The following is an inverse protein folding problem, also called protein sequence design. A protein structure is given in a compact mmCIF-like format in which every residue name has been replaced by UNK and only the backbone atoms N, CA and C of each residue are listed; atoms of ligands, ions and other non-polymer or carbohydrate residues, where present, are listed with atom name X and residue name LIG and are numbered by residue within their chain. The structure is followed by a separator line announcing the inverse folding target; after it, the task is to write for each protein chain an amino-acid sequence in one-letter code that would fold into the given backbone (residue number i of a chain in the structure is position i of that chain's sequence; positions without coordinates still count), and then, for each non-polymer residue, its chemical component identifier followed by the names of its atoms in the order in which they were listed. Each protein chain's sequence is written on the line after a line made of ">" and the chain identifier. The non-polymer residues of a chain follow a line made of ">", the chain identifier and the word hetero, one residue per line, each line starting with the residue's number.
data_IF_480219180118
#
_entry.id   IF_480219180118
#
_cell.length_a   1.000
_cell.length_b   1.000
_cell.length_c   1.000
_cell.angle_alpha   90.00
_cell.angle_beta   90.00
_cell.angle_gamma   90.00
#
_symmetry.space_group_name_H-M   'P 1'
#
loop_
_entity.id
_entity.type
_entity.pdbx_description
1 polymer ?
#
# COMPACT_ATOMS: atom_id res chain seq x y z
N UNK A 1 -2.80 -7.13 23.20
CA UNK A 1 -1.50 -6.85 22.03
C UNK A 1 -2.15 -6.17 20.44
N UNK A 2 -1.63 -5.15 20.35
CA UNK A 2 -1.84 -4.38 19.17
C UNK A 2 -1.92 -5.43 18.07
N UNK A 3 -2.61 -5.07 17.00
CA UNK A 3 -2.87 -6.29 15.40
C UNK A 3 -3.00 -5.41 14.81
N UNK A 4 -2.14 -6.17 13.61
CA UNK A 4 -2.01 -5.47 12.06
C UNK A 4 -2.49 -6.44 11.01
N UNK A 5 -3.18 -6.10 10.20
CA UNK A 5 -3.88 -6.96 9.05
C UNK A 5 -2.91 -6.41 7.69
N UNK A 6 -2.37 -7.30 7.16
CA UNK A 6 -1.59 -6.96 5.60
C UNK A 6 -2.30 -7.88 4.53
N UNK A 7 -2.77 -7.33 3.82
CA UNK A 7 -3.20 -8.39 2.11
C UNK A 7 -1.77 -7.68 1.54
N UNK A 8 -1.86 -9.00 0.99
CA UNK A 8 -0.30 -9.24 0.33
C UNK A 8 0.97 -9.23 1.06
N UNK A 9 0.34 -9.45 2.08
CA UNK A 9 1.32 -10.04 3.17
C UNK A 9 2.54 -11.22 2.97
N UNK A 10 2.02 -11.91 2.20
CA UNK A 10 3.23 -13.19 1.81
C UNK A 10 4.67 -12.86 1.08
N UNK A 11 4.58 -11.51 0.87
CA UNK A 11 6.22 -11.45 -0.04
C UNK A 11 6.17 -9.94 -0.17
N UNK A 12 7.75 -9.16 -0.68
CA UNK A 12 7.69 -7.71 -0.90
C UNK A 12 7.94 -7.06 0.21
N UNK A 13 6.88 -6.15 -0.05
CA UNK A 13 6.52 -4.79 1.24
C UNK A 13 5.86 -5.43 2.29
N UNK A 14 4.80 -6.34 2.15
CA UNK A 14 4.34 -6.36 2.66
C UNK A 14 4.88 -7.67 4.06
N UNK A 15 5.39 -8.21 3.45
CA UNK A 15 6.42 -9.67 3.83
C UNK A 15 7.48 -9.05 4.76
N UNK A 16 8.09 -7.88 4.65
CA UNK A 16 8.90 -6.92 5.15
C UNK A 16 8.30 -5.94 6.58
N UNK A 17 7.05 -5.99 5.73
CA UNK A 17 6.06 -5.11 7.28
C UNK A 17 5.77 -6.04 7.85
N UNK A 18 5.46 -7.55 7.78
CA UNK A 18 5.25 -8.38 8.87
C UNK A 18 5.86 -8.83 9.81
N UNK A 19 7.13 -8.69 9.06
CA UNK A 19 8.70 -8.88 10.00
C UNK A 19 8.67 -7.29 11.34
N UNK A 20 8.91 -6.57 10.60
CA UNK A 20 8.82 -5.47 11.32
C UNK A 20 7.60 -5.28 12.23
N UNK A 21 6.67 -5.35 12.30
CA UNK A 21 5.84 -5.22 13.40
C UNK A 21 5.84 -6.51 14.42
N UNK A 22 5.94 -7.82 13.92
CA UNK A 22 6.22 -8.57 14.49
C UNK A 22 7.42 -8.76 15.55
N UNK A 23 8.21 -7.83 15.38
CA UNK A 23 9.54 -7.15 15.91
C UNK A 23 9.44 -7.20 17.34
N UNK A 24 8.38 -6.18 17.21
CA UNK A 24 7.89 -4.98 17.89
C UNK A 24 6.59 -5.78 19.29
N UNK A 25 6.27 -7.00 18.82
CA UNK A 25 5.40 -7.61 19.77
C UNK A 25 4.23 -7.67 19.11
N UNK A 26 3.80 -7.04 17.97
CA UNK A 26 1.91 -6.99 17.46
C UNK A 26 1.98 -8.43 17.34
N UNK A 27 0.44 -8.74 16.79
CA UNK A 27 -0.30 -9.73 16.27
C UNK A 27 -0.15 -9.36 14.62
N UNK A 28 0.06 -10.15 13.99
CA UNK A 28 0.21 -9.94 12.91
C UNK A 28 -0.12 -11.36 11.99
N UNK A 29 -1.29 -10.45 10.88
CA UNK A 29 -2.01 -11.56 10.17
C UNK A 29 -1.39 -10.87 8.69
N UNK A 30 -0.78 -11.91 7.86
CA UNK A 30 -0.82 -12.67 6.55
C UNK A 30 -1.44 -13.16 5.75
N UNK A 31 -2.02 -12.15 4.77
CA UNK A 31 -3.19 -13.07 4.07
C UNK A 31 -2.25 -12.42 2.64
N UNK A 32 -2.60 -13.42 1.60
CA UNK A 32 -2.23 -13.73 0.33
C UNK A 32 -3.32 -14.52 -0.32
N UNK A 33 -2.89 -14.18 -1.58
CA UNK A 33 -3.79 -15.09 -3.05
C UNK A 33 -2.60 -16.45 -2.89
N UNK A 34 -1.48 -15.92 -2.94
CA UNK A 34 -0.32 -17.51 -3.18
C UNK A 34 -0.20 -17.79 -1.99
N UNK A 35 -0.65 -19.30 -2.12
CA UNK A 35 -0.60 -20.33 -0.92
C UNK A 35 0.92 -20.42 -0.58
N UNK A 36 1.96 -20.75 -1.38
CA UNK A 36 3.23 -21.01 -1.29
C UNK A 36 3.83 -19.93 -0.79
N UNK A 37 3.57 -18.88 -0.97
CA UNK A 37 3.83 -17.47 -0.11
C UNK A 37 3.93 -17.46 1.11
N UNK A 38 2.21 -17.76 1.37
CA UNK A 38 1.70 -18.28 2.50
C UNK A 38 2.78 -19.06 3.93
N UNK A 39 2.88 -20.20 3.02
CA UNK A 39 3.12 -21.49 4.14
C UNK A 39 4.90 -20.72 4.36
N UNK A 40 5.37 -20.45 3.46
CA UNK A 40 7.23 -20.16 3.29
C UNK A 40 6.69 -19.05 4.51
N UNK A 41 5.75 -18.23 4.65
CA UNK A 41 5.52 -16.81 5.81
C UNK A 41 5.79 -17.30 7.10
N UNK A 42 4.43 -18.39 7.25
CA UNK A 42 4.43 -19.08 8.55
C UNK A 42 5.28 -20.23 8.49
N UNK A 43 6.05 -21.08 7.66
CA UNK A 43 7.44 -21.13 8.63
C UNK A 43 8.68 -20.46 9.16
N UNK A 44 8.92 -19.50 8.50
CA UNK A 44 9.47 -18.44 8.86
C UNK A 44 9.10 -17.85 10.02
N UNK A 45 7.77 -17.56 10.88
CA UNK A 45 7.23 -16.96 12.01
C UNK A 45 5.99 -17.60 11.85
N UNK A 46 6.03 -19.08 13.10
CA UNK A 46 4.94 -19.71 13.49
C UNK A 46 3.75 -18.43 14.17
N UNK A 47 3.85 -17.52 14.49
CA UNK A 47 3.26 -16.78 15.00
C UNK A 47 2.26 -16.17 14.47
N UNK A 48 2.54 -15.87 12.70
CA UNK A 48 1.43 -15.02 12.05
C UNK A 48 0.11 -16.16 11.94
N UNK A 49 -0.84 -15.19 12.08
CA UNK A 49 -2.01 -15.42 11.68
C UNK A 49 -1.95 -15.42 10.11
N UNK A 50 -2.29 -16.40 9.57
CA UNK A 50 -1.98 -16.65 7.64
C UNK A 50 -3.45 -17.37 6.90
N UNK A 51 -4.01 -16.53 5.92
CA UNK A 51 -5.21 -17.05 5.18
C UNK A 51 -5.33 -16.52 3.72
N UNK A 52 -5.60 -16.92 2.86
CA UNK A 52 -6.19 -16.96 1.94
C UNK A 52 -6.93 -15.51 1.37
N UNK A 53 -6.76 -14.67 0.46
CA UNK A 53 -7.27 -13.30 -0.01
C UNK A 53 -7.20 -13.12 -1.26
N UNK A 54 -8.20 -13.24 -1.79
CA UNK A 54 -8.35 -12.01 -3.05
C UNK A 54 -9.07 -11.33 -2.72
N UNK A 55 -7.95 -9.88 -2.60
CA UNK A 55 -8.31 -8.82 -2.57
C UNK A 55 -9.85 -8.18 -3.17
N UNK A 56 -10.01 -8.85 -4.49
CA UNK A 56 -10.73 -8.52 -5.36
C UNK A 56 -12.46 -8.88 -4.95
N UNK A 57 -12.13 -9.61 -4.23
CA UNK A 57 -13.62 -10.50 -4.10
C UNK A 57 -13.77 -9.92 -1.83
N UNK A 58 -14.73 -9.06 -2.42
CA UNK A 58 -15.41 -8.64 -0.67
C UNK A 58 -15.99 -9.57 0.31
N UNK A 59 -16.54 -11.28 -0.53
CA UNK A 59 -16.74 -11.97 0.83
C UNK A 59 -15.42 -12.53 0.98
N UNK A 60 -14.35 -12.71 0.45
CA UNK A 60 -13.36 -12.67 1.28
C UNK A 60 -12.25 -11.90 1.98
N UNK A 61 -12.75 -10.85 1.97
CA UNK A 61 -12.34 -9.60 3.02
C UNK A 61 -13.22 -9.86 4.29
N UNK A 62 -14.49 -10.10 4.10
CA UNK A 62 -15.13 -10.03 5.46
C UNK A 62 -14.94 -11.19 6.25
N UNK A 63 -14.69 -12.48 5.49
CA UNK A 63 -14.58 -13.72 6.41
C UNK A 63 -12.96 -13.38 6.52
N UNK A 64 -12.07 -13.30 6.06
CA UNK A 64 -10.15 -13.33 6.24
C UNK A 64 -10.40 -11.97 7.34
N UNK A 65 -11.51 -11.13 7.86
CA UNK A 65 -11.02 -10.12 8.46
C UNK A 65 -12.09 -10.53 10.37
N UNK A 66 -13.39 -11.50 9.46
CA UNK A 66 -13.85 -11.82 10.84
C UNK A 66 -12.83 -12.58 11.50
N UNK A 67 -12.02 -13.71 10.83
CA UNK A 67 -11.14 -14.99 11.44
C UNK A 67 -10.36 -14.32 12.17
N UNK A 68 -9.68 -13.28 11.49
CA UNK A 68 -8.33 -12.24 12.49
C UNK A 68 -8.88 -12.17 13.62
N UNK A 69 -10.01 -11.23 13.28
CA UNK A 69 -10.42 -10.54 14.74
C UNK A 69 -10.76 -11.70 15.79
N UNK A 70 -10.96 -12.61 15.71
CA UNK A 70 -11.66 -13.45 16.60
C UNK A 70 -10.01 -13.71 17.40
N UNK A 71 -9.09 -14.26 17.07
CA UNK A 71 -7.71 -14.31 17.35
C UNK A 71 -7.19 -13.29 18.19
N UNK A 72 -7.99 -11.85 17.88
CA UNK A 72 -7.45 -10.60 18.20
C UNK A 72 -8.36 -9.56 19.66
N UNK A 73 -9.36 -10.57 20.28
CA UNK A 73 -10.60 -10.10 20.71
C UNK A 73 -11.27 -8.84 19.87
N UNK A 74 -11.60 -9.35 18.58
CA UNK A 74 -12.43 -8.07 17.78
C UNK A 74 -11.14 -6.43 17.77
N UNK A 75 -10.18 -7.28 17.87
CA UNK A 75 -8.92 -5.89 17.61
C UNK A 75 -8.33 -5.43 16.14
N UNK A 76 -8.43 -5.05 15.88
CA UNK A 76 -7.70 -3.98 14.29
C UNK A 76 -7.04 -2.85 14.16
N UNK A 77 -5.97 -2.43 14.96
CA UNK A 77 -5.11 -1.00 15.06
C UNK A 77 -4.56 -1.01 13.77
N UNK A 78 -4.34 -1.87 12.52
CA UNK A 78 -4.26 -1.51 11.47
C UNK A 78 -4.38 -2.68 10.39
N UNK A 79 -5.00 -1.86 9.53
CA UNK A 79 -5.02 -2.34 7.92
C UNK A 79 -4.19 -1.97 7.08
N UNK A 80 -3.21 -2.47 6.88
CA UNK A 80 -2.37 -2.51 5.58
C UNK A 80 -2.80 -3.33 4.33
N UNK A 81 -3.46 -2.12 3.43
CA UNK A 81 -3.98 -2.43 1.90
C UNK A 81 -2.43 -2.57 1.40
N UNK A 82 -1.94 -3.44 1.09
CA UNK A 82 -0.79 -3.63 0.35
C UNK A 82 -0.69 -4.56 -0.87
N UNK A 83 -1.71 -5.52 -1.30
CA UNK A 83 -1.72 -6.29 -2.13
C UNK A 83 -1.95 -5.30 -3.25
N UNK A 84 -0.94 -5.54 -4.56
CA UNK A 84 -0.65 -4.66 -5.73
C UNK A 84 0.18 -5.85 -6.51
N UNK A 85 -0.28 -5.30 -8.18
CA UNK A 85 0.29 -5.88 -9.21
C UNK A 85 1.01 -4.84 -10.08
N UNK A 86 2.10 -4.82 -10.81
CA UNK A 86 2.45 -3.99 -11.67
C UNK A 86 2.13 -4.67 -13.40
N UNK A 87 1.59 -4.32 -14.05
CA UNK A 87 1.50 -4.43 -15.79
C UNK A 87 2.13 -3.63 -16.29
N UNK A 88 3.24 -3.45 -16.75
CA UNK A 88 3.90 -2.54 -17.85
C UNK A 88 2.98 -2.67 -18.94
N UNK A 89 3.20 -1.53 -19.91
CA UNK A 89 3.34 -1.55 -21.24
C UNK A 89 2.25 -0.26 -21.95
N UNK A 90 2.69 0.48 -23.06
CA UNK A 90 2.03 0.83 -23.50
C UNK A 90 0.37 0.58 -23.71
N UNK A 91 -0.57 1.79 -23.24
CA UNK A 91 -1.91 1.28 -23.14
C UNK A 91 -3.09 0.85 -24.36
N UNK A 92 -1.97 0.95 -25.88
CA UNK A 92 -2.47 0.47 -26.68
C UNK A 92 -2.21 -0.68 -26.81
N UNK A 93 -1.21 -1.53 -26.66
CA UNK A 93 -0.73 -2.87 -26.47
C UNK A 93 -1.01 -3.63 -25.46
N UNK A 94 -1.33 -3.17 -24.03
CA UNK A 94 -2.03 -3.85 -23.06
C UNK A 94 -3.56 -4.12 -23.24
N UNK A 95 -3.43 -5.60 -22.94
CA UNK A 95 -4.82 -6.46 -23.33
C UNK A 95 -5.98 -5.62 -22.26
N UNK A 96 -7.29 -5.68 -22.54
CA UNK A 96 -8.30 -5.55 -21.64
C UNK A 96 -8.50 -6.15 -20.29
N UNK A 97 -8.22 -7.45 -20.58
CA UNK A 97 -7.95 -8.12 -19.41
C UNK A 97 -6.90 -7.82 -18.36
N UNK A 98 -5.76 -7.55 -18.89
CA UNK A 98 -4.26 -6.92 -18.30
C UNK A 98 -5.44 -5.71 -17.50
N UNK A 99 -5.45 -4.51 -18.13
CA UNK A 99 -6.32 -3.25 -17.11
C UNK A 99 -7.09 -3.66 -16.30
N UNK A 100 -8.15 -4.52 -16.70
CA UNK A 100 -9.07 -4.60 -15.77
C UNK A 100 -8.45 -5.30 -14.25
N UNK A 101 -7.40 -6.21 -14.86
CA UNK A 101 -6.80 -6.97 -13.68
C UNK A 101 -6.15 -6.12 -12.48
N UNK A 102 -5.58 -4.85 -13.10
CA UNK A 102 -5.03 -4.19 -12.69
C UNK A 102 -5.68 -3.30 -11.78
N UNK A 103 -6.79 -2.79 -12.62
CA UNK A 103 -7.85 -1.69 -11.66
C UNK A 103 -8.67 -2.69 -10.29
N UNK A 104 -9.06 -3.67 -10.80
CA UNK A 104 -9.28 -4.53 -9.79
C UNK A 104 -8.56 -4.67 -8.37
N UNK A 105 -7.40 -4.77 -8.71
CA UNK A 105 -6.46 -5.14 -7.75
C UNK A 105 -6.00 -3.88 -7.02
N UNK A 106 -5.47 -3.26 -7.48
CA UNK A 106 -4.88 -1.83 -7.14
C UNK A 106 -5.72 -0.42 -6.64
N UNK A 107 -6.97 -0.60 -7.44
CA UNK A 107 -7.91 0.43 -6.95
C UNK A 107 -9.53 -0.40 -6.04
N UNK A 108 -10.22 -1.03 -6.58
CA UNK A 108 -11.12 -1.87 -5.96
C UNK A 108 -10.60 -2.15 -4.84
N UNK A 109 -9.60 -3.13 -5.18
CA UNK A 109 -8.98 -4.37 -3.63
C UNK A 109 -8.59 -3.44 -2.56
N UNK A 110 -8.51 -2.43 -3.07
CA UNK A 110 -8.19 -1.37 -1.66
C UNK A 110 -9.22 -1.15 -1.41
N UNK A 111 -10.00 -0.52 -1.89
CA UNK A 111 -11.67 0.33 -1.62
C UNK A 111 -12.77 -1.09 -0.29
N UNK A 112 -12.43 -2.12 -1.37
CA UNK A 112 -13.11 -2.95 -0.60
C UNK A 112 -12.27 -3.69 0.99
N UNK A 113 -10.83 -3.43 0.83
CA UNK A 113 -10.55 -3.59 2.26
C UNK A 113 -10.86 -2.72 2.99
N UNK A 114 -10.87 -1.46 2.62
CA UNK A 114 -11.03 0.05 3.46
C UNK A 114 -12.62 -0.33 3.76
N UNK A 115 -13.61 -0.47 3.50
CA UNK A 115 -14.72 -0.90 3.62
C UNK A 115 -14.80 -1.97 4.43
N UNK A 116 -14.53 -2.74 4.12
CA UNK A 116 -14.46 -4.17 5.22
C UNK A 116 -14.11 -3.74 6.68
N UNK A 117 -12.71 -2.81 6.65
CA UNK A 117 -12.50 -3.26 7.48
C UNK A 117 -12.77 -2.06 8.66
N UNK A 118 -13.37 -1.18 8.12
CA UNK A 118 -14.18 0.00 8.93
C UNK A 118 -14.99 -0.54 10.21
N UNK A 119 -15.21 -0.91 10.47
CA UNK A 119 -16.12 -1.86 11.64
C UNK A 119 -15.43 -2.09 12.85
N UNK A 120 -14.48 -2.56 12.34
CA UNK A 120 -13.34 -3.05 13.14
C UNK A 120 -12.48 -2.01 14.00
N UNK A 121 -11.86 -1.31 12.49
CA UNK A 121 -10.88 0.06 13.09
C UNK A 121 -11.32 0.59 13.90
N UNK A 122 -12.94 1.22 13.84
CA UNK A 122 -13.89 2.24 14.49
C UNK A 122 -14.21 1.71 16.21
N UNK A 123 -14.20 0.23 15.97
CA UNK A 123 -13.99 -0.17 17.89
C UNK A 123 -12.75 -0.28 18.27
N UNK A 124 -11.57 0.09 17.80
CA UNK A 124 -10.37 0.21 17.98
C UNK A 124 -9.46 1.39 18.23
N UNK A 125 -9.30 2.18 19.39
CA UNK A 125 -8.82 3.71 19.28
C UNK A 125 -7.44 3.35 19.24
N UNK A 126 -7.52 5.10 18.32
CA UNK A 126 -6.46 5.19 17.76
C UNK A 126 -5.79 4.25 16.58
N UNK A 127 -7.01 3.61 16.01
CA UNK A 127 -6.77 2.67 14.22
C UNK A 127 -6.07 3.17 13.67
N UNK A 128 -5.43 2.73 12.39
CA UNK A 128 -5.04 3.10 11.18
C UNK A 128 -5.38 2.26 9.78
N UNK A 129 -5.81 2.93 8.98
CA UNK A 129 -5.82 2.45 7.84
C UNK A 129 -4.77 2.62 6.69
N UNK A 130 -3.90 1.84 6.12
CA UNK A 130 -2.39 2.40 6.08
C UNK A 130 -2.47 1.79 4.15
N UNK A 131 -2.45 2.82 3.33
CA UNK A 131 -2.53 2.30 1.62
C UNK A 131 -1.04 2.58 1.20
N UNK A 132 -0.94 1.23 0.32
CA UNK A 132 0.11 1.17 -0.35
C UNK A 132 -0.16 1.89 -1.69
N UNK A 133 0.20 3.49 -2.17
CA UNK A 133 0.06 4.19 -2.89
C UNK A 133 1.55 3.86 -3.75
N UNK A 134 1.93 4.94 -4.38
CA UNK A 134 3.52 4.89 -5.21
C UNK A 134 3.85 5.98 -5.11
N UNK A 135 5.21 6.87 -6.07
CA UNK A 135 5.85 7.67 -6.48
C UNK A 135 4.40 7.91 -7.69
N UNK A 136 4.11 7.19 -8.67
CA UNK A 136 3.48 7.77 -9.56
C UNK A 136 2.23 7.89 -9.58
N UNK A 137 1.38 8.23 -8.03
CA UNK A 137 0.50 9.04 -7.38
C UNK A 137 0.59 10.41 -7.87
N UNK A 138 2.09 10.78 -7.85
CA UNK A 138 2.60 11.94 -8.11
C UNK A 138 2.34 12.57 -9.83
N UNK A 139 2.66 12.00 -10.63
CA UNK A 139 2.32 11.73 -12.38
C UNK A 139 2.24 10.80 -12.62
N UNK A 140 1.44 11.13 -13.83
CA UNK A 140 1.12 9.47 -14.70
C UNK A 140 2.72 9.34 -15.54
N UNK A 141 2.81 7.79 -15.39
CA UNK A 141 4.05 7.53 -15.84
C UNK A 141 3.77 7.00 -17.00
N UNK A 142 4.78 7.04 -18.45
CA UNK A 142 4.55 6.54 -19.47
C UNK A 142 4.82 4.96 -19.19
N UNK A 143 4.17 3.86 -20.48
CA UNK A 143 4.03 2.62 -19.97
C UNK A 143 3.54 1.92 -18.32
N UNK A 144 2.66 2.73 -18.07
CA UNK A 144 2.23 2.23 -16.68
C UNK A 144 1.40 2.94 -16.73
N UNK A 145 0.38 3.68 -17.88
CA UNK A 145 -0.45 4.53 -17.10
C UNK A 145 -1.75 3.92 -16.61
N UNK A 146 -1.62 2.71 -16.18
CA UNK A 146 -3.01 1.88 -15.72
C UNK A 146 -2.62 1.93 -14.33
N UNK A 147 -1.47 1.49 -14.32
CA UNK A 147 -0.86 1.39 -12.97
C UNK A 147 -1.16 2.76 -11.82
N UNK A 148 -0.02 3.84 -12.98
CA UNK A 148 -0.40 5.04 -12.30
C UNK A 148 -2.04 5.52 -12.21
N UNK A 149 -2.61 5.16 -13.07
CA UNK A 149 -4.20 6.17 -12.38
C UNK A 149 -4.68 5.52 -11.12
N UNK A 150 -4.09 3.84 -11.07
CA UNK A 150 -4.67 3.36 -9.41
C UNK A 150 -4.24 3.81 -8.41
N UNK A 151 -2.84 4.24 -8.72
CA UNK A 151 -2.32 4.60 -7.85
C UNK A 151 -2.71 5.92 -7.30
N UNK A 152 -3.61 7.16 -7.91
CA UNK A 152 -3.99 8.08 -8.29
C UNK A 152 -4.97 8.26 -7.48
N UNK A 153 -6.07 6.84 -7.90
CA UNK A 153 -7.08 6.43 -7.00
C UNK A 153 -7.21 6.33 -5.55
N UNK A 154 -5.76 5.31 -5.32
CA UNK A 154 -5.63 5.36 -3.48
C UNK A 154 -4.94 6.68 -2.95
N UNK A 155 -4.26 7.73 -3.49
CA UNK A 155 -4.40 8.76 -2.98
C UNK A 155 -5.25 9.48 -2.76
N UNK A 156 -6.29 9.73 -3.66
CA UNK A 156 -7.51 10.34 -3.84
C UNK A 156 -8.84 10.12 -2.57
N UNK A 157 -8.56 8.32 -2.71
CA UNK A 157 -9.56 7.75 -1.37
C UNK A 157 -8.76 7.80 -0.32
N UNK A 158 -7.46 7.61 -0.08
CA UNK A 158 -7.04 8.27 1.38
C UNK A 158 -7.11 9.74 1.74
N UNK A 159 -7.23 10.49 0.89
CA UNK A 159 -7.54 11.84 1.56
C UNK A 159 -9.42 12.00 1.92
N UNK A 160 -10.14 11.39 0.80
CA UNK A 160 -11.31 11.35 1.56
C UNK A 160 -11.66 10.89 2.63
N UNK A 161 -11.13 9.19 2.79
CA UNK A 161 -11.44 8.67 4.01
C UNK A 161 -10.69 9.03 5.31
N UNK A 162 -9.51 9.71 5.45
CA UNK A 162 -9.18 10.84 6.46
C UNK A 162 -10.02 11.66 7.28
N UNK A 163 -10.68 12.31 5.90
CA UNK A 163 -11.80 13.34 6.59
C UNK A 163 -13.19 12.82 7.15
N UNK A 164 -13.60 11.71 6.13
CA UNK A 164 -14.86 11.37 6.51
C UNK A 164 -14.56 10.28 8.04
N UNK A 165 -13.54 9.46 8.50
CA UNK A 165 -13.27 8.95 9.41
C UNK A 165 -12.71 9.92 10.82
N UNK A 166 -12.53 10.95 10.60
CA UNK A 166 -11.78 11.69 11.42
C UNK A 166 -12.45 11.88 12.62
N UNK A 167 -13.80 11.56 12.88
CA UNK A 167 -14.47 11.84 13.65
C UNK A 167 -14.87 9.72 14.99
N UNK A 168 -14.41 9.20 13.90
CA UNK A 168 -13.95 8.16 13.94
C UNK A 168 -12.47 7.32 14.54
N UNK A 169 -11.91 8.46 15.21
CA UNK A 169 -10.41 8.25 15.66
C UNK A 169 -9.62 7.13 14.79
N UNK A 170 -10.06 6.78 13.25
CA UNK A 170 -9.17 6.37 12.45
C UNK A 170 -8.10 7.15 11.86
N UNK A 171 -7.24 6.89 11.95
CA UNK A 171 -5.92 7.97 10.58
C UNK A 171 -5.86 7.05 9.22
N UNK A 172 -5.95 7.96 8.31
CA UNK A 172 -6.26 7.06 6.91
C UNK A 172 -4.84 7.86 6.41
N UNK A 173 -3.83 6.91 6.00
CA UNK A 173 -2.72 7.40 5.60
C UNK A 173 -2.09 6.64 4.45
N UNK A 174 -1.56 7.32 3.35
CA UNK A 174 -0.93 6.69 2.27
C UNK A 174 0.72 6.62 2.40
N UNK A 175 1.48 5.69 2.29
CA UNK A 175 2.83 5.08 1.59
C UNK A 175 3.11 5.99 -0.03
N UNK A 176 4.18 6.29 -0.10
CA UNK A 176 4.54 6.54 -1.51
C UNK A 176 5.74 5.99 -1.67
N UNK A 177 6.61 4.17 -2.14
CA UNK A 177 7.22 4.36 -2.28
C UNK A 177 7.55 4.73 -4.33
N UNK A 178 8.75 4.60 -4.13
CA UNK A 178 9.46 4.72 -5.47
C UNK A 178 10.06 3.02 -5.62
N UNK A 179 10.80 3.15 -6.82
CA UNK A 179 11.15 1.47 -6.76
C UNK A 179 12.00 0.89 -6.07
N UNK A 180 11.35 -0.35 -5.43
CA UNK A 180 11.47 -0.87 -4.49
C UNK A 180 11.69 -2.55 -4.97
N UNK A 181 12.92 -2.80 -4.15
CA UNK A 181 13.64 -4.10 -4.69
C UNK A 181 13.01 -5.47 -4.33
N UNK A 182 11.67 -5.39 -5.55
CA UNK A 182 10.64 -6.81 -5.03
C UNK A 182 10.48 -7.57 -6.68
N UNK A 183 10.02 -8.29 -6.46
CA UNK A 183 9.36 -9.03 -7.65
C UNK A 183 8.17 -7.84 -8.90
N UNK A 184 7.75 -6.97 -8.31
CA UNK A 184 7.21 -5.58 -8.98
C UNK A 184 7.92 -4.85 -9.87
N UNK A 185 9.80 -4.91 -9.09
CA UNK A 185 10.23 -4.12 -10.40
C UNK A 185 11.62 -4.55 -11.28
N UNK A 186 11.15 -6.36 -11.25
CA UNK A 186 11.60 -7.09 -12.42
C UNK A 186 10.86 -7.04 -13.90
N UNK A 187 10.46 -5.53 -14.15
CA UNK A 187 9.95 -5.13 -15.18
C UNK A 187 10.59 -4.99 -16.18
N UNK A 188 10.71 -4.40 -17.54
CA UNK A 188 11.88 -3.91 -18.17
C UNK A 188 11.31 -2.41 -18.45
N UNK A 189 10.57 -1.48 -17.18
CA UNK A 189 10.09 -0.39 -17.37
C UNK A 189 11.62 1.01 -17.21
N UNK A 190 11.48 1.54 -18.23
CA UNK A 190 12.74 2.61 -18.67
C UNK A 190 12.60 3.73 -17.28
N UNK A 191 11.70 3.90 -16.51
CA UNK A 191 11.82 4.20 -15.58
C UNK A 191 12.25 4.17 -14.30
N UNK A 192 12.76 2.61 -14.19
CA UNK A 192 13.68 1.90 -13.05
C UNK A 192 14.55 1.64 -13.87
N UNK A 193 15.04 1.68 -14.75
CA UNK A 193 16.47 1.58 -15.53
C UNK A 193 17.16 3.03 -15.29
N UNK A 194 15.95 4.24 -15.35
CA UNK A 194 16.70 6.09 -15.22
C UNK A 194 16.50 5.93 -14.26
N UNK A 195 15.92 5.71 -12.82
CA UNK A 195 15.93 6.17 -11.75
C UNK A 195 16.43 5.22 -10.08
N UNK A 196 16.57 4.39 -11.11
CA UNK A 196 17.25 2.95 -10.41
C UNK A 196 16.20 2.33 -9.28
N UNK A 197 16.71 0.70 -8.70
CA UNK A 197 15.74 0.85 -7.80
C UNK A 197 16.71 0.17 -6.89
N UNK A 198 16.55 1.43 -6.08
CA UNK A 198 17.20 1.74 -4.55
C UNK A 198 16.84 1.28 -3.41
N UNK A 199 15.05 1.42 -2.95
CA UNK A 199 14.95 1.01 -1.78
C UNK A 199 14.57 -0.65 -1.76
N UNK A 200 14.59 -0.83 -0.49
CA UNK A 200 13.87 -2.50 -0.05
C UNK A 200 13.17 -2.28 0.49
N UNK A 201 12.26 -3.24 0.50
CA UNK A 201 11.41 -3.76 0.76
C UNK A 201 11.35 -3.40 2.91
N UNK A 202 12.12 -3.21 3.54
CA UNK A 202 12.49 -2.72 4.64
C UNK A 202 12.61 -1.39 5.16
N UNK A 203 13.09 -0.66 3.77
CA UNK A 203 13.21 0.62 3.72
C UNK A 203 11.21 1.12 3.91
N UNK A 204 10.34 0.22 3.36
CA UNK A 204 9.20 1.01 2.92
C UNK A 204 7.96 0.28 4.48
N UNK A 205 8.96 -1.22 4.88
CA UNK A 205 8.16 -1.41 6.19
C UNK A 205 8.42 -0.79 7.22
N UNK A 206 9.84 0.09 7.38
CA UNK A 206 9.92 1.06 8.19
C UNK A 206 9.20 2.58 8.24
N UNK A 207 8.88 2.94 6.95
CA UNK A 207 7.71 4.12 6.75
C UNK A 207 6.37 3.63 6.98
N UNK A 208 6.09 2.54 7.27
CA UNK A 208 4.37 2.35 7.40
C UNK A 208 4.69 1.96 8.39
N UNK A 209 5.90 1.54 10.06
CA UNK A 209 5.65 1.48 10.97
C UNK A 209 5.96 2.78 11.35
N UNK A 210 6.61 3.90 11.23
CA UNK A 210 6.65 5.21 11.37
C UNK A 210 4.84 5.66 11.33
N UNK A 211 4.24 5.56 10.03
CA UNK A 211 3.27 6.41 9.90
C UNK A 211 2.10 5.40 10.97
N UNK A 212 2.09 4.58 11.43
CA UNK A 212 0.71 4.27 12.93
C UNK A 212 2.13 4.66 13.78
N UNK A 213 3.02 5.24 13.96
CA UNK A 213 3.35 6.28 15.19
C UNK A 213 3.72 7.53 15.23
N UNK A 214 2.47 8.20 14.61
CA UNK A 214 2.67 9.39 13.89
C UNK A 214 3.13 10.51 15.11
N UNK A 215 4.53 11.73 14.91
CA UNK A 215 4.94 12.49 15.80
C UNK A 215 3.61 13.61 15.82
N UNK A 216 3.74 14.42 17.31
CA UNK A 216 3.01 15.28 17.41
C UNK A 216 2.46 16.32 16.24
N UNK A 217 3.75 16.59 15.21
CA UNK A 217 3.63 17.27 14.06
C UNK A 217 2.61 16.36 13.03
N UNK A 218 2.87 15.44 13.01
CA UNK A 218 1.67 14.36 11.65
C UNK A 218 0.76 14.70 12.28
N UNK A 219 -0.12 15.13 13.49
CA UNK A 219 -1.11 14.66 14.66
C UNK A 219 -1.49 16.19 13.56
N UNK A 220 -0.78 16.95 13.99
CA UNK A 220 -1.09 18.61 13.97
C UNK A 220 -1.24 18.95 12.49
N UNK A 221 -0.68 18.49 11.97
CA UNK A 221 -0.94 18.81 9.97
C UNK A 221 -1.54 17.96 9.17
N UNK A 222 -2.27 16.84 9.95
CA UNK A 222 -3.09 15.88 9.52
C UNK A 222 -2.05 15.40 8.42
N UNK A 223 -1.22 14.87 8.61
CA UNK A 223 -0.26 14.44 7.26
C UNK A 223 -0.62 12.99 6.55
N UNK A 224 -1.37 12.61 5.75
CA UNK A 224 -1.57 11.86 4.81
C UNK A 224 -0.89 10.72 4.05
N UNK A 225 0.39 11.30 3.45
CA UNK A 225 1.00 10.91 2.64
C UNK A 225 2.24 10.82 3.18
N UNK A 226 2.96 9.99 3.33
CA UNK A 226 5.02 9.40 3.35
C UNK A 226 5.38 8.98 2.49
N UNK A 227 6.14 10.12 1.66
CA UNK A 227 7.15 9.63 1.08
C UNK A 227 8.45 8.37 1.23
N UNK A 228 8.69 7.29 0.35
CA UNK A 228 9.72 6.89 0.79
C UNK A 228 11.15 7.04 0.10
N UNK A 229 12.10 7.29 0.68
CA UNK A 229 13.32 8.26 0.53
C UNK A 229 13.43 9.50 -0.13
N UNK A 230 14.70 10.59 -0.01
CA UNK A 230 14.32 11.72 -0.02
C UNK A 230 14.33 12.13 -1.73
N UNK A 231 14.39 11.64 -2.91
CA UNK A 231 13.80 11.40 -3.75
C UNK A 231 12.66 11.96 -3.86
N UNK A 232 11.75 11.01 -3.56
CA UNK A 232 10.32 10.83 -3.04
C UNK A 232 10.09 12.01 -2.42
N UNK A 233 10.41 12.21 -2.00
CA UNK A 233 10.08 13.83 -0.97
C UNK A 233 10.35 15.12 -1.69
N UNK A 234 11.41 14.88 -2.31
CA UNK A 234 11.78 16.05 -2.79
C UNK A 234 10.85 15.97 -4.43
N UNK A 235 10.51 15.03 -4.85
CA UNK A 235 9.37 15.40 -6.15
C UNK A 235 7.79 15.26 -5.79
N UNK A 236 7.45 14.90 -4.81
CA UNK A 236 6.39 14.92 -3.99
C UNK A 236 5.94 16.55 -3.45
N UNK A 237 6.87 16.85 -3.03
CA UNK A 237 6.57 18.33 -2.66
C UNK A 237 7.24 19.49 -3.49
N UNK A 238 8.25 19.01 -4.34
CA UNK A 238 7.99 20.03 -6.06
C UNK A 238 7.04 19.72 -6.76
N UNK A 239 6.45 18.83 -6.93
CA UNK A 239 5.37 18.61 -8.03
C UNK A 239 4.01 19.65 -7.93
N UNK A 240 4.04 19.93 -6.73
CA UNK A 240 2.80 20.62 -6.25
C UNK A 240 2.77 21.95 -6.90
N UNK A 241 3.99 22.83 -6.74
CA UNK A 241 4.52 23.70 -7.29
C UNK A 241 5.05 24.06 -8.65
N UNK A 242 5.58 22.97 -9.46
CA UNK A 242 5.95 23.23 -10.75
C UNK A 242 5.03 23.34 -11.26
N UNK A 243 5.17 24.35 -12.61
CA UNK A 243 4.22 24.33 -13.99
C UNK A 243 4.20 22.86 -14.73
N UNK A 244 3.07 22.65 -15.40
CA UNK A 244 2.52 21.12 -16.02
C UNK A 244 3.35 20.69 -17.39
N UNK A 245 4.04 22.01 -17.70
CA UNK A 245 5.22 22.03 -18.55
C UNK A 245 6.48 21.52 -18.42
N UNK A 246 6.84 22.03 -17.29
CA UNK A 246 8.23 21.12 -16.48
C UNK A 246 8.09 20.10 -16.35
N UNK A 247 6.83 19.88 -15.29
CA UNK A 247 6.54 18.58 -14.89
C UNK A 247 6.32 17.56 -16.16
N UNK A 248 5.80 17.36 -17.22
CA UNK A 248 6.05 16.81 -18.66
C UNK A 248 7.30 16.58 -18.89
N UNK A 249 8.39 17.50 -19.00
CA UNK A 249 9.75 17.45 -19.38
C UNK A 249 10.42 16.91 -18.75
N UNK A 250 10.03 16.83 -17.38
CA UNK A 250 11.08 16.36 -16.24
C UNK A 250 10.35 14.64 -16.93
N UNK A 251 9.01 14.35 -16.55
CA UNK A 251 8.66 12.84 -16.90
C UNK A 251 9.18 12.04 -18.09
N UNK A 252 8.90 13.10 -19.45
CA UNK A 252 9.47 12.46 -20.28
C UNK A 252 11.37 12.07 -20.69
N UNK A 253 11.70 12.85 -19.23
CA UNK A 253 13.08 12.87 -19.45
C UNK A 253 13.72 11.35 -18.73
N UNK A 254 12.88 11.01 -17.47
CA UNK A 254 12.55 10.29 -16.44
C UNK A 254 11.88 8.71 -16.82
N UNK A 255 11.21 8.81 -17.86
CA UNK A 255 10.34 7.99 -18.29
C UNK A 255 9.91 7.70 -19.90
N UNK A 256 10.35 8.76 -20.67
CA UNK A 256 10.71 8.71 -22.07
C UNK A 256 11.15 7.95 -22.84
#
# INVERSE_FOLDING_TARGET
>A
MPAIFISGGAAGIGRATARRFAADGWTVGVYDVNAEALAAAKAENPDYLTGTLDVRDPDQWAAALAEFTEHTGGRLDVLDNNAGVLIPGDLHAVTPSAIKTQIDIDALGVALGAQAAFPYLRRTPNAHLVNIASASAIYGQPGMATYSAAKFFVAGLTEALEIEWSEDDIRVVSIWPMWTKTALADTESKSAKTTGVRLTPEDVAEVVWKSVHPTTLDRLTHRTAYSVGTMTTVVANGAKFIPNSLNRAVNKLIAG
#
